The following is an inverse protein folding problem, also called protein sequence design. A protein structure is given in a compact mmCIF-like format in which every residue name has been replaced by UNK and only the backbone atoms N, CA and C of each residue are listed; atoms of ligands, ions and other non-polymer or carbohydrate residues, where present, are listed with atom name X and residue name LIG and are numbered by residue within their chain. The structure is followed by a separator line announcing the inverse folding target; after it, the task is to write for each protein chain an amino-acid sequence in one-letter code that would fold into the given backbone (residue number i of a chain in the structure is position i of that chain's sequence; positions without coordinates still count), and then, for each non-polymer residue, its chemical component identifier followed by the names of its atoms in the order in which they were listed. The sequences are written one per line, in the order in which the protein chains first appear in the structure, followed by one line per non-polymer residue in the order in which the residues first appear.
data_IF_632422937806
#
_entry.id   IF_632422937806
#
_cell.length_a   1.000
_cell.length_b   1.000
_cell.length_c   1.000
_cell.angle_alpha   90.00
_cell.angle_beta   90.00
_cell.angle_gamma   90.00
#
_symmetry.space_group_name_H-M   'P 1'
#
loop_
_entity.id
_entity.type
_entity.pdbx_description
1 polymer ?
#
# COMPACT_ATOMS: atom_id res chain seq x y z
N UNK A 1 -3.33 -35.23 -0.75
CA UNK A 1 -4.32 -34.57 0.64
C UNK A 1 -5.68 -34.70 -0.16
N UNK A 2 -5.85 -35.28 1.06
CA UNK A 2 -7.99 -35.00 0.81
C UNK A 2 -8.47 -33.91 1.78
N UNK A 3 -8.79 -32.68 0.14
CA UNK A 3 -9.29 -31.72 0.39
C UNK A 3 -10.66 -31.68 0.84
N UNK A 4 -10.87 -30.73 2.07
CA UNK A 4 -12.30 -30.52 2.22
C UNK A 4 -13.04 -29.92 1.54
N UNK A 5 -12.44 -29.05 0.55
CA UNK A 5 -13.23 -28.30 -0.34
C UNK A 5 -14.04 -29.44 -1.22
N UNK A 6 -13.35 -30.41 -2.15
CA UNK A 6 -13.64 -31.90 -2.56
C UNK A 6 -14.52 -32.48 -2.19
N UNK A 7 -14.31 -32.79 -0.67
CA UNK A 7 -15.47 -33.79 -0.08
C UNK A 7 -16.37 -32.94 0.16
N UNK A 8 -16.63 -31.81 0.09
CA UNK A 8 -17.99 -30.95 0.45
C UNK A 8 -18.49 -30.08 -1.07
N UNK A 9 -17.69 -30.09 -2.19
CA UNK A 9 -17.64 -29.71 -2.91
C UNK A 9 -18.83 -29.68 -3.82
N UNK A 10 -19.94 -30.60 -3.05
CA UNK A 10 -21.50 -30.63 -3.95
C UNK A 10 -22.25 -29.69 -2.69
N UNK A 11 -21.79 -29.04 -1.45
CA UNK A 11 -22.29 -28.58 -1.07
C UNK A 11 -21.75 -27.17 -0.69
N UNK A 12 -20.93 -26.89 -0.67
CA UNK A 12 -19.84 -25.18 -0.76
C UNK A 12 -20.02 -24.35 -2.06
N UNK A 13 -20.32 -25.38 -3.34
CA UNK A 13 -20.40 -24.48 -4.59
C UNK A 13 -21.18 -24.46 -5.08
N UNK A 14 -21.06 -22.82 -5.57
CA UNK A 14 -21.94 -22.26 -6.50
C UNK A 14 -21.63 -22.49 -7.95
N UNK A 15 -22.27 -23.08 -8.56
CA UNK A 15 -22.28 -23.01 -10.16
C UNK A 15 -22.95 -22.17 -10.74
N UNK A 16 -22.26 -21.47 -11.98
CA UNK A 16 -23.05 -20.28 -12.22
C UNK A 16 -22.52 -20.77 -13.60
N UNK A 17 -23.14 -20.52 -14.60
CA UNK A 17 -23.38 -20.24 -15.67
C UNK A 17 -23.88 -18.50 -16.81
N UNK A 18 -23.20 -17.88 -16.98
CA UNK A 18 -24.05 -16.35 -17.41
C UNK A 18 -23.82 -16.59 -18.88
N UNK A 19 -23.34 -17.40 -20.12
CA UNK A 19 -23.18 -17.89 -21.38
C UNK A 19 -21.77 -17.18 -22.24
N UNK A 20 -21.19 -16.59 -21.06
CA UNK A 20 -19.72 -15.87 -21.16
C UNK A 20 -18.77 -16.17 -20.02
N UNK A 21 -18.95 -16.59 -19.21
CA UNK A 21 -17.93 -17.84 -17.96
C UNK A 21 -19.07 -18.45 -17.56
N UNK A 22 -18.51 -19.78 -17.80
CA UNK A 22 -19.13 -21.08 -16.77
C UNK A 22 -18.22 -21.29 -15.54
N UNK A 23 -18.70 -21.16 -14.54
CA UNK A 23 -17.62 -21.34 -13.11
C UNK A 23 -17.72 -22.26 -11.63
N UNK A 24 -17.18 -22.13 -10.80
CA UNK A 24 -17.64 -22.24 -9.77
C UNK A 24 -17.02 -21.27 -8.70
N UNK A 25 -17.59 -21.03 -7.59
CA UNK A 25 -17.25 -20.11 -6.19
C UNK A 25 -17.38 -20.59 -5.47
N UNK A 26 -17.17 -20.79 -3.83
CA UNK A 26 -17.25 -21.03 -3.17
C UNK A 26 -18.42 -20.28 -2.47
N UNK A 27 -19.33 -21.00 -1.79
CA UNK A 27 -20.57 -20.02 -1.27
C UNK A 27 -20.50 -19.45 -0.08
N UNK A 28 -20.20 -18.35 0.10
CA UNK A 28 -19.64 -17.50 1.35
C UNK A 28 -20.95 -17.14 2.48
N UNK A 29 -22.01 -17.99 1.57
CA UNK A 29 -23.52 -18.30 2.60
C UNK A 29 -23.11 -19.34 4.06
N UNK A 30 -22.40 -20.13 3.58
CA UNK A 30 -22.13 -21.41 4.52
C UNK A 30 -21.30 -20.46 5.36
N UNK A 31 -21.44 -20.87 6.63
CA UNK A 31 -19.70 -20.26 7.87
C UNK A 31 -18.87 -21.48 7.57
N UNK A 32 -18.78 -22.44 7.51
CA UNK A 32 -17.97 -23.51 7.72
C UNK A 32 -16.83 -23.21 6.22
N UNK A 33 -17.61 -22.66 4.75
CA UNK A 33 -16.79 -22.23 3.82
C UNK A 33 -15.55 -20.91 4.22
N UNK A 34 -16.65 -20.20 4.54
CA UNK A 34 -16.30 -19.06 4.89
C UNK A 34 -14.90 -19.36 6.46
N UNK A 35 -15.12 -20.35 7.12
CA UNK A 35 -13.86 -20.48 8.23
C UNK A 35 -12.90 -21.34 7.44
N UNK A 36 -12.88 -22.04 6.33
CA UNK A 36 -12.11 -22.63 5.21
C UNK A 36 -11.24 -21.88 4.45
N UNK A 37 -12.05 -20.86 3.85
CA UNK A 37 -11.44 -19.84 2.91
C UNK A 37 -9.96 -19.02 4.30
N UNK A 38 -10.79 -18.21 5.30
CA UNK A 38 -9.42 -18.05 6.66
C UNK A 38 -8.78 -18.94 6.97
N UNK A 39 -9.19 -19.86 7.07
CA UNK A 39 -8.08 -21.40 7.43
C UNK A 39 -6.81 -21.33 6.38
N UNK A 40 -7.60 -21.70 4.57
CA UNK A 40 -6.91 -21.89 3.96
C UNK A 40 -5.68 -20.12 3.32
N UNK A 41 -6.02 -19.04 3.60
CA UNK A 41 -5.15 -17.37 3.56
C UNK A 41 -4.28 -17.73 4.33
N UNK A 42 -4.75 -17.93 5.95
CA UNK A 42 -3.83 -18.22 7.35
C UNK A 42 -2.75 -19.15 7.22
N UNK A 43 -2.75 -20.69 6.47
CA UNK A 43 -1.52 -21.27 5.99
C UNK A 43 -0.46 -20.20 5.04
N UNK A 44 -1.29 -19.43 4.47
CA UNK A 44 0.34 -18.90 3.55
C UNK A 44 0.99 -17.67 4.52
N UNK A 45 -0.03 -17.06 5.69
CA UNK A 45 0.48 -15.88 6.37
C UNK A 45 1.41 -16.85 7.33
N UNK A 46 0.74 -17.98 7.82
CA UNK A 46 2.15 -18.77 8.86
C UNK A 46 3.26 -19.46 8.62
N UNK A 47 3.15 -19.97 7.39
CA UNK A 47 3.99 -20.39 6.42
C UNK A 47 5.17 -19.58 5.64
N UNK A 48 4.60 -18.56 5.51
CA UNK A 48 5.95 -18.01 4.62
C UNK A 48 6.18 -15.90 4.93
N UNK A 49 6.89 -15.34 4.90
CA UNK A 49 7.16 -14.33 5.60
C UNK A 49 6.61 -13.26 3.98
N UNK A 50 5.42 -13.45 4.28
CA UNK A 50 4.69 -11.82 3.13
C UNK A 50 4.66 -10.73 3.88
N UNK A 51 4.54 -9.64 3.04
CA UNK A 51 3.90 -8.28 3.71
C UNK A 51 2.68 -8.40 3.65
N UNK A 52 1.92 -9.45 2.96
CA UNK A 52 0.51 -8.69 2.66
C UNK A 52 -0.08 -9.75 1.96
N UNK A 53 -1.61 -9.96 2.08
CA UNK A 53 -2.42 -10.73 1.41
C UNK A 53 -3.30 -10.20 0.39
N UNK A 54 -3.72 -9.94 -0.69
CA UNK A 54 -4.49 -9.68 -1.92
C UNK A 54 -5.86 -10.11 -2.20
N UNK A 55 -6.91 -10.54 -2.20
CA UNK A 55 -7.99 -11.45 -2.85
C UNK A 55 -8.54 -10.34 -3.75
N UNK A 56 -9.46 -10.93 -4.54
CA UNK A 56 -10.26 -10.26 -5.92
C UNK A 56 -11.57 -10.36 -5.85
N UNK A 57 -12.15 -9.99 -6.39
CA UNK A 57 -13.87 -9.43 -6.22
C UNK A 57 -14.91 -10.93 -6.81
N UNK A 58 -14.16 -11.59 -6.65
CA UNK A 58 -14.94 -13.28 -6.74
C UNK A 58 -15.51 -14.20 -5.91
N UNK A 59 -16.70 -12.89 -5.04
CA UNK A 59 -17.42 -13.30 -3.84
C UNK A 59 -18.50 -14.05 -4.10
N UNK A 60 -19.16 -13.33 -4.99
CA UNK A 60 -20.36 -13.93 -5.74
C UNK A 60 -20.42 -13.98 -7.31
N UNK A 61 -20.95 -14.51 -7.71
CA UNK A 61 -20.74 -14.92 -9.53
C UNK A 61 -20.86 -13.59 -10.34
N UNK A 62 -20.18 -13.10 -11.15
CA UNK A 62 -20.54 -12.22 -12.23
C UNK A 62 -22.14 -12.22 -13.11
N UNK A 63 -23.01 -11.66 -13.45
CA UNK A 63 -24.36 -11.44 -13.38
C UNK A 63 -25.22 -12.18 -12.29
N UNK A 64 -24.69 -12.03 -11.37
CA UNK A 64 -25.77 -12.01 -9.99
C UNK A 64 -25.65 -13.86 -9.46
N UNK A 65 -26.33 -13.58 -8.82
CA UNK A 65 -27.13 -14.81 -7.85
C UNK A 65 -28.37 -14.67 -7.72
N UNK A 66 -29.35 -15.86 -7.98
CA UNK A 66 -30.88 -15.75 -7.99
C UNK A 66 -30.89 -17.24 -7.07
N UNK A 67 -30.80 -18.46 -7.63
CA UNK A 67 -31.33 -19.44 -6.67
C UNK A 67 -29.82 -20.21 -6.72
N UNK A 68 -29.02 -20.36 -6.93
CA UNK A 68 -27.59 -21.20 -7.08
C UNK A 68 -26.92 -21.18 -5.37
N UNK A 69 -27.45 -20.65 -4.29
CA UNK A 69 -27.10 -20.37 -3.21
C UNK A 69 -28.50 -20.60 -2.35
N UNK A 70 -29.76 -21.00 -3.03
CA UNK A 70 -30.51 -21.17 -2.43
C UNK A 70 -30.98 -22.17 -1.45
N UNK A 71 -29.56 -23.21 -0.93
CA UNK A 71 -29.39 -23.87 0.03
C UNK A 71 -28.77 -23.14 1.26
N UNK A 72 -27.70 -22.70 0.94
CA UNK A 72 -27.24 -21.93 2.39
C UNK A 72 -27.99 -20.39 2.88
N UNK A 73 -28.85 -20.29 1.83
CA UNK A 73 -30.15 -19.23 2.29
C UNK A 73 -30.89 -19.99 2.87
N UNK A 74 -31.73 -21.08 2.77
CA UNK A 74 -32.59 -21.43 3.60
C UNK A 74 -32.08 -22.12 4.52
N UNK A 75 -30.52 -22.56 5.03
CA UNK A 75 -30.25 -23.03 6.12
C UNK A 75 -30.00 -21.78 7.02
N UNK A 76 -29.06 -20.69 6.78
CA UNK A 76 -28.70 -19.95 7.39
C UNK A 76 -28.74 -18.29 6.97
N UNK A 77 -29.62 -18.17 6.02
CA UNK A 77 -30.62 -16.40 6.61
C UNK A 77 -31.33 -16.27 7.55
N UNK A 78 -30.84 -15.70 8.26
CA UNK A 78 -32.09 -15.10 9.30
C UNK A 78 -33.12 -14.31 8.56
N UNK A 79 -34.53 -14.19 9.46
CA UNK A 79 -35.70 -13.53 9.01
C UNK A 79 -35.47 -12.13 9.14
N UNK A 80 -34.63 -11.48 9.84
CA UNK A 80 -34.20 -10.33 10.93
C UNK A 80 -33.42 -9.22 9.55
N UNK A 81 -32.92 -9.42 8.86
CA UNK A 81 -32.21 -9.01 7.77
C UNK A 81 -32.52 -7.80 7.56
N UNK A 82 -31.60 -7.00 8.05
CA UNK A 82 -31.69 -5.58 7.48
C UNK A 82 -31.96 -5.42 6.44
N UNK A 83 -32.65 -4.56 5.47
CA UNK A 83 -33.04 -3.98 4.55
C UNK A 83 -31.96 -2.70 4.18
N UNK A 84 -30.84 -2.44 3.75
CA UNK A 84 -29.81 -1.47 4.02
C UNK A 84 -30.12 -0.24 3.38
N UNK A 85 -30.36 -0.54 1.87
CA UNK A 85 -30.23 0.49 1.26
C UNK A 85 -31.97 0.61 0.90
N UNK A 86 -33.13 -0.18 1.88
CA UNK A 86 -34.52 0.09 1.45
C UNK A 86 -34.77 0.03 -0.01
N UNK A 87 -34.76 -1.00 -0.41
CA UNK A 87 -34.79 -1.74 -1.70
C UNK A 87 -36.37 -3.00 -1.80
N UNK A 88 -36.39 -3.33 -0.55
CA UNK A 88 -37.06 -4.29 -0.54
C UNK A 88 -36.57 -5.20 -0.55
N UNK A 89 -35.18 -5.74 -0.98
CA UNK A 89 -34.30 -7.21 -1.23
C UNK A 89 -33.35 -7.56 0.02
N UNK A 90 -33.84 -8.20 0.99
CA UNK A 90 -33.33 -8.80 1.82
C UNK A 90 -31.90 -9.58 1.30
N UNK A 91 -31.78 -10.63 0.44
CA UNK A 91 -31.38 -11.74 -0.07
C UNK A 91 -29.98 -11.00 -0.83
N UNK A 92 -30.21 -10.05 -0.89
CA UNK A 92 -28.42 -9.10 -1.41
C UNK A 92 -27.95 -8.70 -0.13
N UNK A 93 -28.76 -8.20 0.89
CA UNK A 93 -28.06 -7.53 2.23
C UNK A 93 -27.77 -8.90 2.54
N UNK A 94 -28.05 -10.02 2.80
CA UNK A 94 -27.25 -10.84 3.39
C UNK A 94 -26.02 -11.89 2.91
N UNK A 95 -26.46 -11.54 1.26
CA UNK A 95 -25.15 -12.11 0.70
C UNK A 95 -24.13 -11.26 0.89
N UNK A 96 -24.45 -9.80 0.80
CA UNK A 96 -23.38 -8.57 0.92
C UNK A 96 -22.82 -8.88 2.41
N UNK A 97 -23.38 -9.07 3.71
CA UNK A 97 -23.18 -9.78 4.99
C UNK A 97 -22.22 -10.91 5.22
N UNK A 98 -22.16 -11.84 4.42
CA UNK A 98 -21.52 -12.89 4.29
C UNK A 98 -20.26 -12.48 3.75
N UNK A 99 -19.75 -12.22 3.29
CA UNK A 99 -18.36 -11.27 2.20
C UNK A 99 -18.04 -10.38 4.06
N UNK A 100 -18.86 -9.45 4.57
CA UNK A 100 -18.30 -8.79 5.42
C UNK A 100 -17.66 -9.47 6.73
N UNK A 101 -18.66 -10.62 7.34
CA UNK A 101 -18.15 -11.45 8.03
C UNK A 101 -16.91 -12.08 7.75
N UNK A 102 -16.86 -12.32 6.54
CA UNK A 102 -15.77 -13.17 6.10
C UNK A 102 -14.23 -12.86 6.19
N UNK A 103 -14.36 -11.55 5.39
CA UNK A 103 -13.29 -10.42 5.69
C UNK A 103 -13.13 -10.07 6.80
N UNK A 104 -13.98 -9.33 7.60
CA UNK A 104 -13.85 -9.12 8.88
C UNK A 104 -12.39 -10.26 9.76
N UNK A 105 -13.44 -11.56 9.77
CA UNK A 105 -12.96 -12.80 10.24
C UNK A 105 -11.38 -13.05 9.92
N UNK A 106 -11.01 -12.89 8.51
CA UNK A 106 -9.95 -12.96 8.05
C UNK A 106 -9.08 -12.19 8.43
N UNK A 107 -9.01 -11.01 8.49
CA UNK A 107 -8.45 -9.18 8.70
C UNK A 107 -8.36 -9.45 10.40
N UNK A 108 -8.99 -10.03 11.24
CA UNK A 108 -8.80 -10.06 12.57
C UNK A 108 -8.05 -11.16 12.84
N UNK A 109 -8.69 -12.29 12.02
CA UNK A 109 -6.82 -12.94 12.64
C UNK A 109 -5.46 -12.72 12.11
N UNK A 110 -5.54 -12.33 10.66
CA UNK A 110 -3.95 -11.39 10.80
C UNK A 110 -3.71 -10.86 11.51
N UNK A 111 -4.58 -9.99 11.83
CA UNK A 111 -3.91 -9.03 13.23
C UNK A 111 -3.17 -9.45 14.44
N UNK A 112 -4.23 -10.65 14.52
CA UNK A 112 -3.84 -11.48 15.95
C UNK A 112 -2.74 -12.04 15.96
N UNK A 113 -1.93 -12.35 14.84
CA UNK A 113 -0.97 -13.21 14.58
C UNK A 113 0.45 -12.99 14.03
N UNK A 114 -0.06 -12.09 12.79
CA UNK A 114 1.07 -11.13 11.91
C UNK A 114 0.27 -9.88 11.81
N UNK A 115 0.28 -8.76 12.76
CA UNK A 115 -0.37 -6.95 12.28
C UNK A 115 0.34 -6.25 11.24
N UNK A 116 1.73 -6.80 11.28
CA UNK A 116 2.39 -6.02 9.75
C UNK A 116 1.83 -6.86 8.35
N UNK A 117 1.24 -7.84 8.40
CA UNK A 117 0.75 -8.30 7.45
C UNK A 117 -0.54 -7.43 6.84
N UNK A 118 -0.71 -6.86 5.30
CA UNK A 118 -0.96 -6.18 4.96
C UNK A 118 -2.99 -7.49 4.26
N UNK A 119 -3.59 -6.78 4.69
CA UNK A 119 -5.24 -7.26 3.83
C UNK A 119 -5.51 -6.27 2.99
N UNK A 120 -5.59 -6.45 1.66
CA UNK A 120 -5.93 -5.66 0.62
C UNK A 120 -6.91 -6.41 -0.60
N UNK A 121 -7.76 -5.62 -0.90
CA UNK A 121 -8.96 -6.18 -1.90
C UNK A 121 -9.26 -5.45 -3.01
N UNK A 122 -9.19 -6.36 -4.04
CA UNK A 122 -9.19 -5.78 -5.54
C UNK A 122 -10.40 -5.70 -5.84
N UNK A 123 -11.47 -4.67 -5.51
CA UNK A 123 -13.24 -4.78 -5.71
C UNK A 123 -12.81 -4.54 -7.14
N UNK A 124 -14.49 -4.22 -7.41
CA UNK A 124 -14.89 -3.75 -9.23
C UNK A 124 -14.85 -2.70 -8.90
N UNK A 125 -14.61 -1.72 -9.99
CA UNK A 125 -14.14 -0.42 -10.13
C UNK A 125 -15.45 0.76 -9.88
N UNK A 126 -16.85 0.33 -9.98
CA UNK A 126 -18.25 0.95 -9.73
C UNK A 126 -18.78 0.37 -8.33
N UNK A 127 -18.59 1.02 -7.31
CA UNK A 127 -19.19 0.21 -6.15
C UNK A 127 -20.60 0.33 -6.06
N UNK A 128 -21.59 1.24 -6.62
CA UNK A 128 -23.05 1.28 -6.58
C UNK A 128 -23.38 2.38 -7.43
N UNK A 129 -24.36 1.96 -8.43
CA UNK A 129 -24.93 2.87 -9.15
C UNK A 129 -26.63 3.19 -8.32
N UNK A 130 -26.63 2.69 -6.88
CA UNK A 130 -28.03 2.89 -6.51
C UNK A 130 -27.67 4.00 -5.31
N UNK A 131 -28.40 5.24 -5.94
CA UNK A 131 -28.78 6.43 -4.82
C UNK A 131 -29.24 5.79 -3.67
N UNK A 132 -30.04 4.79 -3.20
CA UNK A 132 -30.32 5.09 -2.51
C UNK A 132 -29.44 3.81 -1.68
N UNK A 133 -28.62 3.38 -1.89
CA UNK A 133 -27.02 2.34 -1.57
C UNK A 133 -26.64 3.39 -1.07
N UNK A 134 -26.03 4.64 -1.51
CA UNK A 134 -25.46 5.42 -1.53
C UNK A 134 -25.31 6.57 -0.11
N UNK A 135 -26.82 6.46 -0.04
CA UNK A 135 -27.62 6.80 0.91
C UNK A 135 -27.34 6.57 2.27
N UNK A 136 -27.24 5.06 1.98
CA UNK A 136 -27.31 4.33 3.60
C UNK A 136 -26.03 4.38 4.10
N UNK A 137 -24.93 5.03 3.31
CA UNK A 137 -23.83 5.01 3.78
C UNK A 137 -23.31 6.64 3.84
N UNK A 138 -24.51 7.59 3.25
CA UNK A 138 -23.84 9.34 3.88
C UNK A 138 -23.46 9.03 2.34
N UNK A 139 -23.01 8.78 1.41
CA UNK A 139 -22.39 9.28 0.43
C UNK A 139 -23.10 9.23 -0.70
N UNK A 140 -22.60 10.23 -1.93
CA UNK A 140 -22.96 10.64 -2.90
C UNK A 140 -22.82 10.09 -4.42
N UNK A 141 -23.19 9.26 -4.71
CA UNK A 141 -22.56 8.75 -5.86
C UNK A 141 -21.66 9.57 -6.75
N UNK A 142 -20.58 9.22 -7.48
CA UNK A 142 -19.93 9.79 -8.65
C UNK A 142 -20.93 10.33 -9.72
N UNK A 143 -20.43 11.39 -10.14
CA UNK A 143 -21.44 12.33 -11.30
C UNK A 143 -21.01 11.46 -13.22
N UNK A 144 -22.33 10.91 -13.43
CA UNK A 144 -22.36 10.37 -14.73
C UNK A 144 -21.39 8.54 -15.13
N UNK A 145 -21.28 8.48 -13.90
CA UNK A 145 -21.01 6.93 -13.95
C UNK A 145 -22.06 6.19 -13.76
N UNK A 146 -22.36 4.97 -14.43
CA UNK A 146 -22.93 3.72 -14.62
C UNK A 146 -22.30 2.84 -15.49
N UNK A 147 -23.46 1.55 -15.34
CA UNK A 147 -22.70 0.02 -15.72
C UNK A 147 -22.86 -0.92 -14.69
N UNK A 148 -22.68 -2.29 -14.91
CA UNK A 148 -22.09 -2.71 -13.96
C UNK A 148 -21.97 -2.31 -12.33
N UNK A 149 -22.03 -2.67 -11.61
CA UNK A 149 -21.52 -2.49 -9.81
C UNK A 149 -20.78 -3.58 -9.40
N UNK A 150 -20.54 -3.44 -8.15
CA UNK A 150 -20.37 -4.41 -7.08
C UNK A 150 -21.08 -4.63 -6.31
N UNK A 151 -22.04 -3.80 -5.76
CA UNK A 151 -22.65 -3.76 -4.65
C UNK A 151 -23.83 -4.72 -5.07
N UNK A 152 -24.64 -4.69 -6.03
CA UNK A 152 -25.56 -5.14 -6.76
C UNK A 152 -25.41 -6.64 -7.42
N UNK A 153 -24.14 -6.76 -7.89
CA UNK A 153 -24.05 -7.93 -8.89
C UNK A 153 -23.27 -8.94 -8.39
N UNK A 154 -22.14 -8.65 -7.93
CA UNK A 154 -21.11 -9.65 -6.77
C UNK A 154 -21.24 -9.70 -5.28
N UNK A 155 -22.46 -8.89 -4.51
CA UNK A 155 -23.05 -8.50 -3.20
C UNK A 155 -21.41 -7.89 -2.66
N UNK A 156 -20.67 -7.30 -3.28
CA UNK A 156 -19.50 -6.78 -2.67
C UNK A 156 -19.97 -5.20 -2.00
N UNK A 157 -19.33 -5.10 -0.93
CA UNK A 157 -19.73 -3.86 -0.32
C UNK A 157 -18.18 -3.97 0.27
N UNK A 158 -17.56 -2.95 -0.70
CA UNK A 158 -16.20 -2.11 -0.11
C UNK A 158 -15.82 -1.18 0.91
N UNK A 159 -17.26 -0.30 0.60
CA UNK A 159 -17.59 1.04 1.56
C UNK A 159 -18.13 0.72 2.93
N UNK A 160 -18.16 -0.55 2.86
CA UNK A 160 -18.77 -1.33 4.49
C UNK A 160 -16.91 -1.40 5.48
N UNK A 161 -16.06 -2.01 3.82
CA UNK A 161 -14.80 -2.37 4.58
C UNK A 161 -13.80 -1.29 5.00
N UNK A 162 -13.67 -0.31 4.36
CA UNK A 162 -13.43 0.70 4.74
C UNK A 162 -13.38 1.68 5.99
N UNK A 163 -15.06 1.79 5.73
CA UNK A 163 -15.83 2.47 7.19
C UNK A 163 -15.43 1.99 8.29
N UNK A 164 -15.24 0.47 8.11
CA UNK A 164 -15.32 -0.06 9.17
C UNK A 164 -13.72 -0.64 9.61
N UNK A 165 -12.80 0.04 8.96
CA UNK A 165 -11.30 -0.76 8.93
C UNK A 165 -11.25 -2.35 8.64
N UNK A 166 -11.74 -3.41 7.79
CA UNK A 166 -12.04 -4.68 7.90
C UNK A 166 -10.92 -4.66 7.01
N UNK A 167 -10.40 -3.82 6.29
CA UNK A 167 -8.99 -3.58 5.43
C UNK A 167 -8.13 -2.88 5.66
N UNK A 168 -6.69 -3.01 5.05
CA UNK A 168 -5.49 -1.98 5.31
C UNK A 168 -5.45 -1.46 3.81
N UNK A 169 -5.55 -2.02 2.98
CA UNK A 169 -6.33 -0.97 1.67
C UNK A 169 -7.22 -2.04 0.67
N UNK A 170 -7.55 -0.49 -0.38
CA UNK A 170 -8.57 -1.09 -1.27
C UNK A 170 -7.78 -1.18 -2.64
N UNK A 171 -8.06 -1.67 -3.64
CA UNK A 171 -7.82 -1.36 -5.33
C UNK A 171 -8.44 -1.25 -5.93
N UNK A 172 -9.61 -0.79 -6.18
CA UNK A 172 -10.70 -1.11 -7.09
C UNK A 172 -9.90 -0.63 -8.69
N UNK A 173 -10.48 -2.22 -9.48
CA UNK A 173 -10.49 -2.29 -10.74
C UNK A 173 -10.76 -1.22 -11.93
N UNK A 174 -10.01 0.19 -11.80
CA UNK A 174 -10.58 1.56 -12.30
C UNK A 174 -10.25 1.14 -13.99
N UNK A 175 -10.51 -0.46 -14.93
CA UNK A 175 -9.80 -0.67 -16.47
C UNK A 175 -10.71 0.39 -17.61
N UNK A 176 -11.26 1.48 -17.47
CA UNK A 176 -11.85 1.85 -18.30
C UNK A 176 -10.42 3.28 -18.75
N UNK A 177 -11.13 3.97 -19.46
CA UNK A 177 -9.87 5.01 -20.10
C UNK A 177 -10.11 6.62 -18.97
N UNK A 178 -9.64 7.13 -19.61
CA UNK A 178 -9.66 8.82 -18.83
C UNK A 178 -10.84 9.39 -19.84
N UNK A 179 -10.98 9.23 -21.21
CA UNK A 179 -11.39 9.71 -22.03
C UNK A 179 -13.21 8.98 -22.66
N UNK A 180 -13.46 7.85 -21.15
CA UNK A 180 -14.56 7.25 -21.26
C UNK A 180 -16.02 8.51 -20.52
N UNK A 181 -16.96 7.89 -20.76
CA UNK A 181 -18.21 8.91 -20.28
C UNK A 181 -18.89 8.43 -18.94
N UNK A 182 -19.34 7.24 -19.18
CA UNK A 182 -19.96 6.59 -18.41
C UNK A 182 -19.18 5.83 -17.05
N UNK A 183 -17.83 5.61 -17.74
CA UNK A 183 -16.96 4.70 -16.69
C UNK A 183 -15.61 5.64 -16.51
N UNK A 184 -15.45 6.71 -16.09
CA UNK A 184 -14.50 7.69 -16.62
C UNK A 184 -13.80 7.59 -15.54
N UNK A 185 -12.40 7.10 -15.18
CA UNK A 185 -11.13 6.91 -14.60
C UNK A 185 -11.29 8.03 -13.87
N UNK A 186 -10.81 9.20 -13.80
CA UNK A 186 -10.58 10.11 -13.28
C UNK A 186 -11.79 10.30 -12.10
N UNK A 187 -12.69 10.25 -12.82
CA UNK A 187 -13.99 10.91 -11.77
C UNK A 187 -14.40 9.28 -10.56
N UNK A 188 -14.30 8.17 -11.13
CA UNK A 188 -14.21 7.12 -10.14
C UNK A 188 -12.82 7.01 -9.73
N UNK A 189 -11.38 7.53 -9.67
CA UNK A 189 -10.29 7.55 -8.97
C UNK A 189 -10.55 8.76 -7.92
N UNK A 190 -10.79 9.68 -8.28
CA UNK A 190 -11.15 10.80 -7.18
C UNK A 190 -12.00 10.56 -6.30
N UNK A 191 -13.46 9.92 -6.55
CA UNK A 191 -14.77 9.39 -5.68
C UNK A 191 -14.06 8.26 -4.65
N UNK A 192 -13.40 7.53 -5.22
CA UNK A 192 -12.79 6.50 -4.49
C UNK A 192 -11.63 6.99 -2.97
N UNK A 193 -10.63 8.14 -3.78
CA UNK A 193 -9.70 8.63 -2.83
C UNK A 193 -10.41 9.54 -1.69
N UNK A 194 -11.10 10.28 -2.05
CA UNK A 194 -12.05 11.35 -1.43
C UNK A 194 -12.97 10.98 -0.53
N UNK A 195 -14.07 10.92 -1.40
CA UNK A 195 -15.75 10.35 -0.88
C UNK A 195 -15.49 9.16 0.25
N UNK A 196 -14.37 8.20 -0.26
CA UNK A 196 -14.41 6.99 0.61
C UNK A 196 -13.42 6.66 1.39
N UNK A 197 -12.10 6.48 0.55
CA UNK A 197 -10.74 6.41 1.66
C UNK A 197 -10.35 7.53 2.01
N UNK A 198 -10.38 9.04 2.35
CA UNK A 198 -10.10 10.18 3.20
C UNK A 198 -11.08 9.82 3.76
N UNK A 199 -12.50 9.77 3.44
CA UNK A 199 -13.86 10.32 4.06
C UNK A 199 -13.98 9.76 5.56
N UNK A 200 -13.77 8.10 5.12
CA UNK A 200 -14.46 6.94 5.81
C UNK A 200 -12.80 6.92 7.37
N UNK A 201 -11.77 6.93 6.49
CA UNK A 201 -10.02 7.05 7.47
C UNK A 201 -10.07 8.07 8.32
N UNK A 202 -10.86 9.21 7.92
CA UNK A 202 -10.84 10.29 9.30
C UNK A 202 -11.55 9.86 10.04
N UNK A 203 -12.23 8.97 10.08
CA UNK A 203 -13.21 8.72 11.09
C UNK A 203 -12.88 7.32 12.05
N UNK A 204 -12.10 6.86 11.83
CA UNK A 204 -11.33 5.14 11.85
C UNK A 204 -10.91 6.18 13.23
N UNK A 205 -10.88 5.20 14.61
CA UNK A 205 -10.00 5.04 15.84
C UNK A 205 -8.23 5.17 15.45
N UNK A 206 -7.40 5.46 16.66
CA UNK A 206 -6.23 5.33 16.64
C UNK A 206 -6.03 6.15 15.59
N UNK A 207 -6.71 6.97 14.62
CA UNK A 207 -5.33 7.30 13.27
C UNK A 207 -5.61 6.32 12.29
N UNK A 208 -5.79 4.99 12.48
CA UNK A 208 -5.85 4.19 11.30
C UNK A 208 -6.83 4.61 10.09
N UNK A 209 -5.71 4.44 8.78
CA UNK A 209 -6.09 4.83 7.65
C UNK A 209 -6.41 3.56 6.58
N UNK A 210 -7.05 3.30 5.89
CA UNK A 210 -7.43 2.32 4.94
C UNK A 210 -6.68 2.97 3.26
N UNK A 211 -6.13 2.58 3.26
CA UNK A 211 -4.88 2.94 2.02
C UNK A 211 -5.50 2.42 0.35
N UNK A 212 -5.31 3.68 -0.37
CA UNK A 212 -6.16 3.70 -1.81
C UNK A 212 -5.03 3.52 -2.79
N UNK A 213 -4.90 1.91 -3.95
CA UNK A 213 -4.13 1.86 -4.67
C UNK A 213 -5.51 1.61 -6.04
N UNK A 214 -5.00 2.01 -6.98
CA UNK A 214 -5.97 1.82 -8.44
C UNK A 214 -5.20 0.57 -8.92
N UNK A 215 -6.29 -0.40 -9.46
CA UNK A 215 -5.95 -1.31 -10.13
C UNK A 215 -6.11 -0.92 -11.77
N UNK A 216 -5.04 -1.04 -12.66
CA UNK A 216 -5.26 -0.39 -14.01
C UNK A 216 -4.70 -1.46 -14.92
N UNK A 217 -5.75 -1.47 -15.89
CA UNK A 217 -5.43 -2.20 -16.94
C UNK A 217 -4.47 -2.29 -17.58
N UNK A 218 -3.67 -2.51 -17.26
CA UNK A 218 -1.94 -2.75 -18.49
C UNK A 218 -2.02 -3.87 -19.30
N UNK A 219 -2.92 -4.80 -19.59
CA UNK A 219 -3.11 -5.32 -20.93
C UNK A 219 -3.63 -4.58 -21.91
N UNK A 220 -4.36 -3.57 -21.72
CA UNK A 220 -5.55 -2.67 -22.48
C UNK A 220 -4.48 -1.53 -23.41
N UNK A 221 -3.78 -1.21 -22.95
CA UNK A 221 -2.76 -0.88 -23.17
C UNK A 221 -1.50 -1.45 -24.09
N UNK A 222 -1.68 -2.91 -24.45
CA UNK A 222 -0.87 -3.12 -25.21
C UNK A 222 -1.74 -4.23 -25.99
N UNK A 223 -2.87 -4.48 -25.91
CA UNK A 223 -3.64 -5.57 -26.91
C UNK A 223 -4.43 -4.62 -27.37
N UNK A 224 -4.66 -2.96 -27.55
CA UNK A 224 -5.07 -2.25 -28.31
C UNK A 224 -6.69 -1.51 -27.86
N UNK A 225 -7.07 -1.90 -26.82
CA UNK A 225 -8.38 -2.09 -25.81
C UNK A 225 -7.84 -0.05 -25.36
N UNK A 226 -6.86 -0.10 -25.37
CA UNK A 226 -7.08 1.53 -25.34
C UNK A 226 -6.06 2.46 -25.98
N UNK A 227 -7.41 3.31 -26.83
CA UNK A 227 -6.76 3.33 -28.11
C UNK A 227 -5.63 4.57 -28.25
N UNK A 228 -4.80 5.43 -26.65
CA UNK A 228 -3.31 5.92 -26.58
C UNK A 228 -2.50 4.83 -26.01
N UNK A 229 -3.07 3.38 -26.31
CA UNK A 229 -1.86 2.58 -25.66
C UNK A 229 -1.35 3.04 -24.02
N UNK A 230 0.27 3.09 -24.02
CA UNK A 230 0.91 3.16 -23.02
C UNK A 230 0.49 4.55 -22.45
N UNK A 231 0.59 5.74 -23.18
CA UNK A 231 0.07 6.82 -23.01
C UNK A 231 -1.32 7.09 -22.02
N UNK A 232 -2.21 6.31 -22.15
CA UNK A 232 -3.42 6.16 -21.54
C UNK A 232 -2.97 5.86 -19.87
N UNK A 233 -2.24 4.95 -19.38
CA UNK A 233 -1.65 4.22 -18.62
C UNK A 233 -0.93 5.16 -17.63
N UNK A 234 0.04 6.08 -18.89
CA UNK A 234 0.64 7.34 -17.70
C UNK A 234 -0.23 8.63 -17.86
N UNK A 235 -1.47 8.85 -18.10
CA UNK A 235 -2.40 9.72 -18.00
C UNK A 235 -2.89 9.45 -16.87
N UNK A 236 -3.14 7.94 -16.19
CA UNK A 236 -4.22 7.26 -15.32
C UNK A 236 -2.77 7.60 -14.16
N UNK A 237 -1.61 7.32 -13.94
CA UNK A 237 -0.41 7.51 -12.94
C UNK A 237 -0.73 8.63 -12.43
N UNK A 238 -0.56 9.67 -13.71
CA UNK A 238 -0.94 11.50 -13.28
C UNK A 238 -2.04 11.55 -12.75
N UNK A 239 -3.55 11.04 -12.93
CA UNK A 239 -4.32 11.18 -12.32
C UNK A 239 -4.21 10.80 -10.23
N UNK A 240 -3.81 9.33 -10.29
CA UNK A 240 -3.85 9.01 -9.39
C UNK A 240 -3.09 9.90 -7.77
N UNK A 241 -1.54 10.53 -8.59
CA UNK A 241 -0.98 11.36 -8.14
C UNK A 241 -1.36 12.57 -7.87
N UNK A 242 -2.54 13.45 -8.58
CA UNK A 242 -3.29 14.53 -7.83
C UNK A 242 -4.20 13.87 -6.88
N UNK A 243 -4.27 12.74 -6.59
CA UNK A 243 -5.35 12.35 -5.19
C UNK A 243 -4.41 11.65 -3.93
N UNK A 244 -3.23 12.17 -4.46
CA UNK A 244 -1.82 11.60 -3.26
C UNK A 244 -2.48 12.16 -1.62
N UNK A 245 -3.11 13.65 -1.62
CA UNK A 245 -3.63 14.35 -0.13
C UNK A 245 -4.40 13.61 0.23
N UNK A 246 -5.46 12.88 -0.74
CA UNK A 246 -6.62 12.52 -0.75
C UNK A 246 -6.29 10.84 -0.10
N UNK A 247 -5.00 10.57 0.09
CA UNK A 247 -5.00 8.77 0.34
C UNK A 247 -5.00 8.11 -0.80
N UNK A 248 -4.39 8.60 -1.64
CA UNK A 248 -3.96 7.88 -3.04
C UNK A 248 -2.89 7.32 -2.97
N UNK A 249 -2.17 6.33 -3.00
CA UNK A 249 -1.02 5.62 -2.73
C UNK A 249 0.11 5.13 -3.32
N UNK A 250 -1.02 4.52 -4.78
CA UNK A 250 -0.23 3.97 -6.25
C UNK A 250 -1.02 3.16 -6.74
N UNK A 251 -0.16 2.71 -7.77
CA UNK A 251 -0.75 1.91 -8.96
C UNK A 251 -0.56 0.35 -8.67
N UNK A 252 -1.59 -0.33 -8.93
CA UNK A 252 -1.66 -1.87 -9.74
C UNK A 252 -2.27 -2.45 -10.78
N UNK A 253 -0.87 -3.25 -11.23
CA UNK A 253 -0.83 -3.42 -13.12
C UNK A 253 -1.65 -4.98 -13.17
N UNK A 254 -2.38 -4.71 -13.67
CA UNK A 254 -3.07 -6.06 -14.08
C UNK A 254 -2.62 -6.31 -15.63
N UNK A 255 -1.21 -7.18 -16.28
CA UNK A 255 -1.15 -8.38 -15.23
C UNK A 255 0.45 -7.58 -15.19
N UNK A 256 1.15 -8.64 -15.22
CA UNK A 256 2.89 -8.48 -15.02
C UNK A 256 3.13 -8.83 -16.70
N UNK A 257 2.19 -9.65 -17.07
CA UNK A 257 3.12 -9.89 -18.79
C UNK A 257 2.81 -8.79 -19.44
N UNK A 258 1.67 -7.89 -19.36
CA UNK A 258 1.79 -6.56 -19.70
C UNK A 258 2.51 -5.45 -19.30
N UNK A 259 2.53 -5.75 -18.47
CA UNK A 259 3.51 -4.15 -17.43
C UNK A 259 5.01 -4.38 -17.72
N UNK A 260 5.42 -5.82 -17.94
CA UNK A 260 6.94 -5.96 -18.38
C UNK A 260 7.12 -5.25 -19.92
N UNK A 261 5.72 -4.63 -20.48
CA UNK A 261 6.22 -4.18 -22.11
C UNK A 261 5.92 -2.90 -22.11
N UNK A 262 5.74 -2.25 -20.91
CA UNK A 262 5.53 -0.96 -20.52
C UNK A 262 6.76 -0.36 -19.60
N UNK A 263 7.39 -1.28 -19.03
CA UNK A 263 7.87 -1.12 -17.64
C UNK A 263 9.26 0.37 -17.96
N UNK A 264 10.21 -0.05 -19.17
CA UNK A 264 11.04 0.77 -19.59
C UNK A 264 10.37 2.25 -19.88
N UNK A 265 9.27 2.36 -20.09
CA UNK A 265 8.83 3.72 -20.75
C UNK A 265 8.33 4.81 -19.22
N UNK A 266 7.90 3.84 -18.62
CA UNK A 266 7.13 4.15 -17.21
C UNK A 266 8.31 4.57 -16.00
N UNK A 267 9.18 3.52 -16.45
CA UNK A 267 10.60 3.93 -15.27
C UNK A 267 11.38 5.08 -15.78
N UNK A 268 11.10 5.38 -17.34
CA UNK A 268 12.03 6.76 -17.69
C UNK A 268 11.16 8.00 -17.74
N UNK A 269 10.07 7.69 -17.40
CA UNK A 269 8.72 8.95 -17.05
C UNK A 269 8.09 8.90 -15.41
N UNK A 270 7.69 7.77 -15.09
CA UNK A 270 6.70 8.06 -14.24
C UNK A 270 7.40 7.58 -12.88
N UNK A 271 7.96 6.47 -13.15
CA UNK A 271 8.64 5.88 -12.14
C UNK A 271 10.00 5.94 -11.95
N UNK A 272 10.75 6.71 -12.14
CA UNK A 272 12.15 7.50 -12.18
C UNK A 272 12.87 7.20 -10.94
N UNK A 273 12.46 7.21 -9.65
CA UNK A 273 12.91 7.21 -8.56
C UNK A 273 11.99 6.16 -7.55
N UNK A 274 12.71 5.69 -6.78
CA UNK A 274 11.92 4.75 -5.80
C UNK A 274 11.22 4.84 -4.98
N UNK A 275 10.16 4.09 -4.09
CA UNK A 275 9.63 4.68 -3.11
C UNK A 275 9.07 3.62 -2.47
N UNK A 276 9.30 4.45 -0.62
CA UNK A 276 8.56 3.16 0.42
C UNK A 276 7.25 3.08 0.21
N UNK A 277 6.32 1.79 0.60
CA UNK A 277 5.29 1.37 0.33
C UNK A 277 4.63 2.68 1.65
N UNK A 278 3.26 2.98 1.42
CA UNK A 278 2.60 3.93 2.86
C UNK A 278 2.82 3.12 4.27
N UNK A 279 3.37 4.02 4.64
CA UNK A 279 3.64 3.51 6.06
C UNK A 279 2.20 3.05 7.13
N UNK A 280 2.33 2.44 7.93
CA UNK A 280 1.22 2.29 9.13
C UNK A 280 1.52 2.32 10.10
N UNK A 281 1.60 3.71 10.13
CA UNK A 281 2.28 3.84 11.99
C UNK A 281 1.15 4.14 12.82
N UNK A 282 -0.15 3.74 12.91
CA UNK A 282 -1.08 3.63 13.69
C UNK A 282 -0.72 2.33 14.11
N UNK A 283 -0.33 1.21 13.55
CA UNK A 283 0.13 -0.17 13.78
C UNK A 283 1.31 -0.32 14.92
N UNK A 284 2.49 0.83 14.31
CA UNK A 284 3.33 0.37 14.68
C UNK A 284 3.99 0.91 16.04
N UNK A 285 4.30 -0.01 17.07
CA UNK A 285 4.31 0.18 18.74
C UNK A 285 5.95 -0.30 18.72
N UNK A 286 6.57 -0.18 18.35
CA UNK A 286 8.02 -0.17 18.24
C UNK A 286 8.59 1.10 17.91
N UNK A 287 9.64 1.57 18.93
CA UNK A 287 10.71 1.97 18.58
C UNK A 287 11.85 1.62 18.46
N UNK A 288 12.55 2.08 17.29
CA UNK A 288 14.09 1.27 16.67
C UNK A 288 14.95 2.80 17.07
N UNK A 289 16.28 2.04 17.79
CA UNK A 289 17.04 3.09 18.01
C UNK A 289 17.63 3.67 16.74
N UNK A 290 18.71 4.15 16.32
CA UNK A 290 19.22 4.79 15.24
C UNK A 290 20.11 3.73 14.82
N UNK A 291 20.72 3.68 13.57
CA UNK A 291 21.91 2.52 13.66
C UNK A 291 23.07 3.29 13.91
N UNK A 292 24.20 2.53 14.23
CA UNK A 292 25.58 3.02 14.64
C UNK A 292 26.71 2.67 13.64
N UNK A 293 27.88 2.99 14.24
CA UNK A 293 29.22 2.37 13.26
C UNK A 293 29.24 2.88 11.79
N UNK A 294 28.26 4.08 11.17
CA UNK A 294 28.10 4.02 9.60
C UNK A 294 29.76 4.39 9.50
N UNK A 295 29.88 3.39 8.17
CA UNK A 295 31.36 3.68 7.39
C UNK A 295 31.25 3.48 6.34
N UNK A 296 32.22 4.06 5.36
CA UNK A 296 32.07 4.05 3.87
C UNK A 296 33.41 3.39 3.59
N UNK A 297 33.82 2.52 2.90
CA UNK A 297 34.74 1.91 2.20
C UNK A 297 34.50 1.98 0.63
N UNK A 298 34.92 3.03 -0.12
CA UNK A 298 34.62 3.17 -1.90
C UNK A 298 33.24 3.51 -1.73
N UNK A 299 32.78 2.34 -2.61
CA UNK A 299 30.71 2.42 -2.67
C UNK A 299 30.36 1.82 -1.55
N UNK A 300 30.92 0.99 -0.90
CA UNK A 300 30.15 0.37 0.49
C UNK A 300 29.87 0.92 1.69
N UNK A 301 29.02 1.10 1.96
CA UNK A 301 28.56 1.79 3.19
C UNK A 301 27.95 0.41 4.36
N UNK A 302 28.28 0.94 5.36
CA UNK A 302 28.08 -0.54 6.40
C UNK A 302 27.83 0.24 7.90
N UNK A 303 26.81 -0.50 8.39
CA UNK A 303 26.78 0.47 10.18
C UNK A 303 26.35 -1.13 10.71
N UNK A 304 26.22 -1.04 12.03
CA UNK A 304 25.64 -1.75 12.78
C UNK A 304 24.06 -1.48 13.54
N UNK A 305 23.32 -2.13 14.21
CA UNK A 305 22.26 -2.51 14.89
C UNK A 305 21.82 -3.53 15.27
N UNK A 306 21.25 -3.57 16.67
CA UNK A 306 21.45 -5.41 17.50
C UNK A 306 20.03 -6.23 16.96
N UNK A 307 18.90 -5.08 16.43
CA UNK A 307 17.53 -5.74 16.27
C UNK A 307 16.91 -5.79 14.80
N UNK A 308 16.67 -4.65 14.26
CA UNK A 308 16.30 -4.01 13.06
C UNK A 308 17.18 -4.92 11.95
N UNK A 309 16.78 -5.29 11.02
CA UNK A 309 16.48 -6.18 9.83
C UNK A 309 16.63 -5.51 8.78
N UNK A 310 15.85 -4.37 8.46
CA UNK A 310 15.51 -3.42 6.99
C UNK A 310 16.21 -2.27 7.51
N UNK A 311 16.57 -1.42 6.47
CA UNK A 311 17.19 0.07 6.51
C UNK A 311 16.55 0.83 5.47
N UNK A 312 16.14 2.25 5.76
CA UNK A 312 16.03 3.33 4.29
C UNK A 312 17.41 3.49 4.66
N UNK A 313 17.77 3.81 3.11
CA UNK A 313 18.69 4.83 3.12
C UNK A 313 18.70 5.67 1.81
N UNK A 314 19.64 7.19 2.00
CA UNK A 314 19.09 8.05 1.20
C UNK A 314 20.46 8.91 1.49
N UNK A 315 20.58 9.23 -0.05
CA UNK A 315 22.15 9.72 -0.31
C UNK A 315 21.87 11.37 -1.12
N UNK A 316 22.04 12.27 -0.39
CA UNK A 316 21.84 13.77 -0.72
C UNK A 316 22.71 14.59 -0.68
N UNK A 317 22.50 15.94 -0.93
CA UNK A 317 24.19 17.13 -1.14
C UNK A 317 23.55 17.29 0.75
N UNK A 318 25.17 17.52 0.96
CA UNK A 318 25.77 18.28 2.09
C UNK A 318 24.96 19.44 1.94
N UNK A 319 24.36 19.65 3.24
CA UNK A 319 24.40 21.13 3.73
C UNK A 319 22.30 21.08 3.76
N UNK A 320 21.69 19.89 3.18
CA UNK A 320 20.22 19.99 2.99
C UNK A 320 20.22 19.05 4.20
N UNK A 321 18.96 19.14 5.28
CA UNK A 321 18.50 18.43 6.41
C UNK A 321 18.01 17.35 5.82
N UNK A 322 17.90 16.26 6.69
CA UNK A 322 17.24 14.86 6.52
C UNK A 322 15.89 15.34 6.59
N UNK A 323 15.53 16.06 7.28
CA UNK A 323 13.82 16.36 7.57
C UNK A 323 13.18 16.96 6.00
N UNK A 324 13.71 17.53 5.34
CA UNK A 324 13.49 17.69 4.02
C UNK A 324 14.34 16.68 3.18
N UNK A 325 15.26 15.75 2.88
CA UNK A 325 15.57 14.96 2.79
C UNK A 325 14.84 13.93 2.31
N UNK A 326 14.53 13.00 3.25
CA UNK A 326 13.49 11.99 3.23
C UNK A 326 12.08 12.74 2.60
N UNK A 327 11.50 13.86 2.54
CA UNK A 327 10.63 14.20 1.62
C UNK A 327 10.47 13.48 0.25
N UNK A 328 11.26 13.81 -0.38
CA UNK A 328 12.27 14.04 -1.75
C UNK A 328 12.74 12.26 -2.40
N UNK A 329 11.85 11.54 -3.01
CA UNK A 329 12.41 10.30 -3.56
C UNK A 329 13.28 10.19 -4.04
N UNK A 330 13.88 11.63 -5.19
CA UNK A 330 15.03 11.56 -5.78
C UNK A 330 16.38 10.87 -4.71
N UNK A 331 16.20 11.26 -3.35
CA UNK A 331 17.52 10.86 -2.83
C UNK A 331 17.22 9.68 -2.22
N UNK A 332 16.25 8.98 -2.02
CA UNK A 332 16.07 7.34 -1.50
C UNK A 332 17.04 6.67 -2.72
N UNK A 333 17.44 5.57 -1.79
CA UNK A 333 18.46 4.43 -2.72
C UNK A 333 17.30 3.09 -2.40
N UNK A 334 16.75 3.05 -1.61
CA UNK A 334 15.99 2.23 -1.06
C UNK A 334 15.86 1.32 -0.10
N UNK A 335 15.18 0.46 -0.02
CA UNK A 335 15.33 -0.76 1.09
C UNK A 335 16.28 -1.65 1.45
N UNK A 336 16.76 -1.45 2.23
CA UNK A 336 18.24 -2.74 2.26
C UNK A 336 17.62 -3.39 3.55
N UNK A 337 17.67 -5.03 3.29
CA UNK A 337 18.02 -6.35 4.31
C UNK A 337 19.45 -6.33 4.75
N UNK A 338 19.59 -6.15 6.04
CA UNK A 338 20.84 -6.62 6.56
C UNK A 338 21.76 -5.42 6.61
N UNK A 339 22.84 -5.18 7.03
CA UNK A 339 23.91 -3.70 7.30
C UNK A 339 24.77 -3.20 6.97
N UNK A 340 24.85 -3.67 5.40
CA UNK A 340 25.49 -3.31 4.39
C UNK A 340 24.83 -2.92 2.91
N UNK A 341 25.34 -1.97 2.31
CA UNK A 341 24.70 -1.78 0.79
C UNK A 341 25.94 -1.03 -0.26
N UNK A 342 25.80 -1.24 -1.29
CA UNK A 342 26.59 -0.61 -2.20
C UNK A 342 25.87 0.67 -2.82
N UNK A 343 26.55 1.46 -3.16
CA UNK A 343 25.73 2.65 -3.48
C UNK A 343 26.88 3.51 -4.57
N UNK A 344 26.00 3.12 -5.55
CA UNK A 344 26.21 3.68 -7.35
C UNK A 344 25.81 5.22 -7.64
N UNK A 345 26.30 6.16 -6.88
CA UNK A 345 25.87 7.41 -6.93
C UNK A 345 27.14 8.57 -7.17
N UNK A 346 27.77 8.64 -7.99
CA UNK A 346 28.41 9.94 -8.77
C UNK A 346 28.16 10.93 -7.53
N UNK A 347 30.24 10.98 -7.05
CA UNK A 347 30.48 11.75 -6.33
C UNK A 347 29.83 12.03 -4.48
N UNK A 348 30.11 10.33 -4.72
CA UNK A 348 29.03 9.97 -3.24
C UNK A 348 29.56 10.71 -1.97
N UNK A 349 31.32 10.94 -2.09
CA UNK A 349 31.79 11.42 -0.93
C UNK A 349 31.87 12.58 -0.72
N UNK A 350 31.22 13.38 -1.73
CA UNK A 350 30.42 15.03 -1.31
C UNK A 350 29.27 14.98 -1.34
N UNK A 351 28.44 13.98 -0.88
CA UNK A 351 27.02 13.98 -0.20
C UNK A 351 27.10 13.42 1.24
N UNK A 352 25.55 13.55 1.66
CA UNK A 352 25.32 12.84 2.82
C UNK A 352 24.54 11.87 2.76
N UNK A 353 25.18 10.93 3.97
CA UNK A 353 24.62 9.36 3.70
C UNK A 353 23.58 9.41 4.81
N UNK A 354 22.27 9.35 4.72
CA UNK A 354 21.66 8.82 5.84
C UNK A 354 21.06 7.28 5.69
N UNK A 355 21.33 6.37 6.80
CA UNK A 355 20.60 5.36 6.96
C UNK A 355 19.53 5.18 8.25
N UNK A 356 17.97 4.91 8.34
CA UNK A 356 17.14 4.86 9.35
C UNK A 356 16.82 3.43 9.47
N UNK A 357 16.28 3.16 10.57
CA UNK A 357 16.17 1.86 11.01
C UNK A 357 14.42 1.65 10.22
N UNK A 358 13.83 0.56 9.75
CA UNK A 358 12.81 0.90 9.03
C UNK A 358 11.79 -0.96 9.44
N UNK A 359 10.75 -0.71 10.00
CA UNK A 359 10.01 -2.00 10.82
C UNK A 359 9.13 -2.52 9.79
N UNK A 360 8.78 -3.13 10.21
CA UNK A 360 7.53 -4.43 9.44
C UNK A 360 6.36 -3.27 8.69
N UNK A 361 6.24 -2.38 9.28
CA UNK A 361 4.88 -1.28 9.26
C UNK A 361 4.92 -0.52 8.05
N UNK A 362 6.16 -0.39 8.04
CA UNK A 362 6.96 0.37 6.77
C UNK A 362 6.91 1.92 7.10
N UNK A 363 7.12 1.96 8.94
CA UNK A 363 7.93 3.76 9.77
C UNK A 363 9.37 3.01 9.46
N UNK A 364 9.86 4.51 9.13
CA UNK A 364 11.26 4.83 9.78
C UNK A 364 11.64 5.30 10.78
N UNK A 365 12.54 4.94 11.57
CA UNK A 365 12.59 5.47 12.93
C UNK A 365 13.97 6.17 12.83
N UNK A 366 14.72 5.86 14.23
CA UNK A 366 16.42 6.70 14.50
C UNK A 366 17.08 6.51 13.07
N UNK A 367 17.59 7.72 12.67
CA UNK A 367 18.84 7.66 11.59
C UNK A 367 20.19 8.16 12.11
N UNK A 368 20.60 7.47 11.26
CA UNK A 368 22.36 7.92 11.25
C UNK A 368 22.63 8.43 10.15
N UNK A 369 23.42 9.37 10.11
CA UNK A 369 24.28 10.55 9.24
C UNK A 369 25.75 10.23 9.19
N UNK A 370 25.96 9.87 7.94
CA UNK A 370 27.59 9.71 7.62
C UNK A 370 27.80 10.73 6.40
N UNK A 371 29.24 11.45 6.58
CA UNK A 371 29.79 12.79 5.66
C UNK A 371 28.61 13.93 5.76
N UNK A 372 27.43 14.08 6.92
CA UNK A 372 26.63 15.01 6.74
C UNK A 372 26.17 15.84 7.96
N UNK A 373 26.86 15.61 8.63
CA UNK A 373 27.39 16.22 10.20
C UNK A 373 27.35 17.96 9.60
N UNK A 374 26.12 18.76 10.39
CA UNK A 374 26.26 20.13 10.54
C UNK A 374 27.36 20.49 11.58
N UNK A 375 28.73 20.40 11.03
CA UNK A 375 29.81 20.98 12.12
C UNK A 375 29.21 21.72 13.26
N UNK A 376 28.99 21.04 14.44
CA UNK A 376 28.56 21.09 15.69
C UNK A 376 28.66 22.98 15.65
N UNK A 377 27.61 23.58 15.54
CA UNK A 377 27.91 25.10 15.46
C UNK A 377 29.19 24.98 17.23
N UNK A 378 30.13 25.91 16.14
CA UNK A 378 31.58 26.12 16.92
C UNK A 378 31.34 26.88 18.32
N UNK A 379 30.71 25.80 19.29
CA UNK A 379 30.97 26.42 21.26
C UNK A 379 31.78 27.41 21.11
N UNK A 380 31.16 28.74 21.07
CA UNK A 380 32.94 29.74 21.20
C UNK A 380 33.51 29.35 22.28
N UNK A 381 33.48 28.69 23.43
CA UNK A 381 33.39 28.55 24.74
C UNK A 381 34.99 27.01 24.61
N UNK A 382 34.56 26.47 23.35
CA UNK A 382 34.96 25.12 23.51
C UNK A 382 36.44 25.34 23.30
N UNK A 383 37.14 24.24 24.26
CA UNK A 383 38.52 24.26 24.79
C UNK A 383 39.42 23.51 23.74
N UNK A 384 38.44 22.71 22.76
CA UNK A 384 38.89 21.02 22.42
C UNK A 384 38.29 21.48 21.02
N UNK A 385 39.26 20.80 19.55
CA UNK A 385 38.20 20.70 18.44
C UNK A 385 38.55 19.25 18.42
N UNK A 386 37.52 18.65 17.72
CA UNK A 386 37.78 17.03 17.67
C UNK A 386 37.63 17.12 16.17
N UNK A 387 38.19 16.33 15.31
CA UNK A 387 37.52 16.29 14.08
C UNK A 387 37.78 14.68 13.93
N UNK A 388 36.18 14.76 12.97
CA UNK A 388 35.79 12.98 12.79
C UNK A 388 35.86 12.90 11.50
N UNK A 389 36.06 12.03 11.06
CA UNK A 389 35.98 11.61 9.36
C UNK A 389 35.49 10.14 9.58
N UNK A 390 34.57 9.86 8.50
CA UNK A 390 33.81 8.28 8.17
C UNK A 390 33.93 7.74 9.87
N UNK A 391 33.13 8.52 10.35
CA UNK A 391 32.74 8.17 12.19
C UNK A 391 34.24 7.60 12.98
N UNK A 392 35.58 8.23 12.58
CA UNK A 392 36.51 7.92 13.20
C UNK A 392 37.38 9.58 13.35
N UNK A 393 37.64 9.15 15.32
CA UNK A 393 38.33 10.27 15.79
C UNK A 393 39.51 10.63 14.44
N UNK A 394 40.06 11.93 13.94
CA UNK A 394 41.32 11.60 12.72
C UNK A 394 42.24 12.72 14.27
N UNK A 395 41.93 13.46 14.89
CA UNK A 395 42.24 14.58 15.59
C UNK A 395 41.76 15.26 16.68
N UNK A 396 41.79 15.33 17.56
CA UNK A 396 41.95 16.33 19.09
C UNK A 396 42.45 17.52 18.94
N UNK A 397 42.79 18.63 18.97
CA UNK A 397 43.32 19.42 18.87
C UNK A 397 42.77 20.48 20.28
N UNK A 398 43.51 21.57 20.82
CA UNK A 398 43.18 22.62 21.49
C UNK A 398 42.51 23.38 20.78
N UNK A 399 41.64 24.20 20.98
CA UNK A 399 40.77 24.93 20.08
C UNK A 399 41.84 25.90 19.83
N UNK A 400 42.29 26.46 18.77
CA UNK A 400 43.13 27.80 18.80
C UNK A 400 42.46 29.24 18.90
N UNK A 401 42.91 30.56 19.71
CA UNK A 401 42.59 31.51 19.75
C UNK A 401 42.64 32.20 18.36
N UNK A 402 41.39 33.22 18.45
CA UNK A 402 40.89 33.66 17.61
C UNK A 402 42.14 34.83 16.72
N UNK A 403 43.39 35.16 17.51
CA UNK A 403 44.48 34.97 16.62
C UNK A 403 45.24 34.10 16.12
N UNK A 404 44.96 32.63 16.41
CA UNK A 404 45.80 31.72 16.04
C UNK A 404 45.09 31.39 14.49
N UNK A 405 43.97 31.82 14.47
CA UNK A 405 42.93 31.06 13.66
C UNK A 405 43.39 31.98 12.38
N UNK A 406 44.13 33.16 12.52
CA UNK A 406 43.93 33.81 11.07
C UNK A 406 45.43 33.85 10.17
N UNK A 407 46.21 33.56 11.44
CA UNK A 407 47.95 33.63 11.03
C UNK A 407 48.59 32.26 10.45
N UNK A 408 48.02 31.24 11.19
CA UNK A 408 48.85 29.88 11.16
C UNK A 408 47.92 28.91 10.83
N UNK A 409 46.44 28.77 10.34
CA UNK A 409 45.55 28.26 9.83
C UNK A 409 45.29 27.55 8.41
N UNK A 410 46.40 27.10 7.86
CA UNK A 410 46.18 26.90 6.29
C UNK A 410 45.83 25.44 6.86
N UNK A 411 44.43 24.76 5.88
CA UNK A 411 44.08 23.75 5.45
C UNK A 411 45.16 23.04 4.54
N UNK A 412 45.64 22.16 4.92
CA UNK A 412 46.53 21.31 3.62
C UNK A 412 44.94 20.84 3.24
N UNK A 413 44.25 21.33 2.14
CA UNK A 413 43.22 20.28 1.97
C UNK A 413 43.32 20.74 0.06
N UNK A 414 43.81 19.91 -0.24
CA UNK A 414 43.47 19.62 -1.88
C UNK A 414 42.47 18.28 -1.76
#
# INVERSE_FOLDING_TARGET
TDDLVWKNAGEWIIKYDNGSFDGQIIDPGFPDARAYVTKVLMEIVNNYDVDGIVMDDYFYPYGGTTTEDAKSKALYKPDNVVDVNKDGDTDDDWRRSNVDVCLKALYDTIQSVKPWVRLGMGTFGIWSTQKKAAEAYGLTLPSGISGLDDYDVQACNPVEWVMNGYVDYINPQLYWATSTTSTNYNVLCEWWAKDVCEHFSNQLPDGKKVHFFVSQAAYRAVDGGFSEGIAEIQKQITANRKNLSSGSTGSVFYNTKSYRQMATDLAASHFIYKALPPAMDWKSKIALEAPTDLNISGNTVTWQHPTAERFTVYVYPKGLDFATAQKDAQYLQGVVYGQSCELNVEGLMDMTIAVCSYDRFGVEHGVALLNGGKFPESDPNATEITWVLNGGVLKTIAAPTNEELWENWKPDYV
#
